data_IF_035810758278
#
_entry.id   IF_035810758278
#
_cell.length_a   1.000
_cell.length_b   1.000
_cell.length_c   1.000
_cell.angle_alpha   90.00
_cell.angle_beta   90.00
_cell.angle_gamma   90.00
#
_symmetry.space_group_name_H-M   'P 1'
#
loop_
_entity.id
_entity.type
_entity.pdbx_description
1 polymer ?
#
# COMPACT_ATOMS: atom_id res chain seq x y z
N UNK A 1 -10.48 -12.35 -30.89
CA UNK A 1 -9.68 -11.57 -30.54
C UNK A 1 -10.23 -11.28 -28.99
N UNK A 2 -11.72 -10.20 -29.15
CA UNK A 2 -12.16 -10.36 -27.99
C UNK A 2 -12.71 -11.09 -27.06
N UNK A 3 -13.15 -12.21 -27.99
CA UNK A 3 -13.95 -13.40 -27.12
C UNK A 3 -13.05 -14.15 -26.03
N UNK A 4 -11.48 -14.11 -27.10
CA UNK A 4 -10.48 -15.31 -26.70
C UNK A 4 -9.73 -14.36 -25.65
N UNK A 5 -9.56 -13.19 -25.20
CA UNK A 5 -9.25 -12.36 -24.36
C UNK A 5 -9.74 -12.28 -22.95
N UNK A 6 -11.04 -12.40 -23.54
CA UNK A 6 -12.16 -12.06 -22.47
C UNK A 6 -12.00 -14.10 -21.80
N UNK A 7 -11.71 -14.58 -22.44
CA UNK A 7 -11.70 -16.06 -21.72
C UNK A 7 -10.36 -16.25 -20.93
N UNK A 8 -9.33 -15.60 -21.81
CA UNK A 8 -7.56 -15.37 -21.20
C UNK A 8 -7.93 -14.79 -20.01
N UNK A 9 -8.64 -13.51 -19.68
CA UNK A 9 -8.82 -12.57 -18.79
C UNK A 9 -9.47 -13.06 -17.69
N UNK A 10 -10.48 -14.34 -18.01
CA UNK A 10 -11.51 -15.36 -17.14
C UNK A 10 -10.55 -16.56 -16.38
N UNK A 11 -9.70 -16.49 -16.41
CA UNK A 11 -8.45 -17.71 -15.75
C UNK A 11 -7.97 -16.69 -14.74
N UNK A 12 -8.69 -17.47 -13.99
CA UNK A 12 -8.44 -17.05 -11.94
C UNK A 12 -7.19 -16.76 -11.79
N UNK A 13 -5.95 -17.64 -12.25
CA UNK A 13 -4.38 -17.19 -12.14
C UNK A 13 -4.27 -16.06 -12.36
N UNK A 14 -4.62 -15.27 -13.42
CA UNK A 14 -4.17 -14.19 -13.95
C UNK A 14 -4.87 -13.04 -13.27
N UNK A 15 -6.32 -13.10 -12.94
CA UNK A 15 -6.84 -11.81 -12.20
C UNK A 15 -6.31 -12.20 -10.77
N UNK A 16 -6.45 -13.17 -10.20
CA UNK A 16 -5.76 -13.14 -8.56
C UNK A 16 -4.33 -12.54 -8.65
N UNK A 17 -3.81 -13.27 -9.51
CA UNK A 17 -2.08 -12.40 -9.71
C UNK A 17 -2.24 -10.87 -9.62
N UNK A 18 -2.83 -10.23 -10.75
CA UNK A 18 -3.09 -8.75 -10.86
C UNK A 18 -3.58 -8.29 -9.64
N UNK A 19 -4.58 -9.03 -9.11
CA UNK A 19 -5.59 -8.47 -7.97
C UNK A 19 -4.46 -8.19 -6.58
N UNK A 20 -3.22 -8.92 -6.25
CA UNK A 20 -2.57 -9.03 -5.46
C UNK A 20 -1.23 -8.57 -5.58
N UNK A 21 -1.01 -7.87 -6.74
CA UNK A 21 -0.13 -6.93 -7.06
C UNK A 21 -0.54 -5.57 -6.90
N UNK A 22 -1.59 -5.15 -7.38
CA UNK A 22 -2.52 -3.76 -6.62
C UNK A 22 -2.54 -3.89 -5.69
N UNK A 23 -2.76 -4.95 -4.59
CA UNK A 23 -3.14 -4.59 -3.31
C UNK A 23 -1.61 -4.50 -2.49
N UNK A 24 -0.73 -5.00 -2.94
CA UNK A 24 0.72 -5.06 -2.58
C UNK A 24 1.06 -3.80 -2.67
N UNK A 25 1.16 -3.75 -4.05
CA UNK A 25 1.42 -1.93 -4.51
C UNK A 25 1.10 -0.93 -3.45
N UNK A 26 -0.50 -0.75 -3.34
CA UNK A 26 -0.96 0.26 -2.64
C UNK A 26 -1.04 0.07 -1.26
N UNK A 27 -0.96 -1.33 -0.41
CA UNK A 27 -0.55 -0.95 0.58
C UNK A 27 0.49 -0.78 1.48
N UNK A 28 1.68 -0.49 0.65
CA UNK A 28 2.52 0.62 1.44
C UNK A 28 2.40 2.01 1.88
N UNK A 29 1.65 2.96 1.39
CA UNK A 29 0.94 4.05 1.08
C UNK A 29 -0.14 4.03 2.50
N UNK A 30 -0.84 2.79 2.86
CA UNK A 30 -1.49 2.74 3.96
C UNK A 30 -0.65 2.58 4.87
N UNK A 31 0.40 2.08 5.02
CA UNK A 31 0.99 1.43 6.42
C UNK A 31 2.24 2.57 6.69
N UNK A 32 3.08 3.49 5.58
CA UNK A 32 3.12 4.67 5.99
C UNK A 32 2.40 5.61 6.00
N UNK A 33 1.51 6.24 5.79
CA UNK A 33 0.27 7.14 6.65
C UNK A 33 -0.48 6.83 7.69
N UNK A 34 -0.48 5.36 8.19
CA UNK A 34 -0.52 4.58 9.35
C UNK A 34 0.51 4.81 10.33
N UNK A 35 1.54 4.77 9.91
CA UNK A 35 2.84 5.59 10.58
C UNK A 35 3.21 6.66 10.85
N UNK A 36 3.03 7.52 9.72
CA UNK A 36 3.19 8.91 9.83
C UNK A 36 2.09 9.60 10.86
N UNK A 37 1.22 9.30 10.49
CA UNK A 37 -0.21 10.14 11.40
C UNK A 37 -0.34 9.56 12.97
N UNK A 38 -0.47 8.22 13.00
CA UNK A 38 -0.97 7.69 14.05
C UNK A 38 0.39 7.07 15.14
N UNK A 39 1.65 6.82 14.71
CA UNK A 39 2.61 6.11 15.01
C UNK A 39 3.37 7.32 15.79
N UNK A 40 4.17 8.06 14.51
CA UNK A 40 4.94 8.91 14.64
C UNK A 40 4.84 9.87 16.05
N UNK A 41 3.17 10.80 15.86
CA UNK A 41 3.18 11.44 17.07
C UNK A 41 3.59 10.91 18.42
N UNK A 42 2.83 10.03 18.74
CA UNK A 42 3.30 9.20 20.27
C UNK A 42 5.00 9.27 20.21
N UNK A 43 5.19 8.60 19.59
CA UNK A 43 6.92 8.39 19.55
C UNK A 43 7.89 9.77 19.74
N UNK A 44 7.70 10.87 19.01
CA UNK A 44 7.85 12.07 18.63
C UNK A 44 8.03 13.22 20.13
N UNK A 45 6.85 12.81 21.19
CA UNK A 45 6.43 13.24 22.10
C UNK A 45 7.59 12.28 22.77
N UNK A 46 7.68 11.26 23.02
CA UNK A 46 8.17 10.73 24.06
C UNK A 46 9.98 10.72 23.80
N UNK A 47 10.30 10.87 22.55
CA UNK A 47 11.89 11.37 22.26
C UNK A 47 12.23 12.66 21.76
N UNK A 48 11.15 13.73 22.51
CA UNK A 48 11.47 14.92 23.23
C UNK A 48 11.49 16.19 22.06
N UNK A 49 11.22 15.80 20.79
CA UNK A 49 10.77 17.13 19.66
C UNK A 49 11.72 16.83 18.81
N UNK A 50 12.24 15.35 18.36
CA UNK A 50 12.68 15.34 16.96
C UNK A 50 11.52 14.95 16.55
N UNK A 51 10.68 16.40 15.77
CA UNK A 51 9.86 16.16 14.71
C UNK A 51 10.26 15.60 13.41
N UNK A 52 10.30 14.39 13.16
CA UNK A 52 10.31 13.67 11.97
C UNK A 52 9.54 13.77 10.66
N UNK A 53 8.22 14.49 11.07
CA UNK A 53 7.80 15.25 10.27
C UNK A 53 7.65 15.94 8.95
N UNK A 54 9.09 16.52 9.22
CA UNK A 54 10.01 17.39 8.99
C UNK A 54 11.36 17.07 8.07
N UNK A 55 11.37 15.79 8.48
CA UNK A 55 12.84 15.18 7.51
C UNK A 55 12.32 14.14 6.30
N UNK A 56 11.40 13.98 5.86
CA UNK A 56 10.60 13.66 4.17
C UNK A 56 9.99 13.39 4.45
#
# INVERSE_FOLDING_TARGET
>A
MLKEFKEFAIKGNAVDMAVGIIIGAAFGGIVTSLVKDIIMPPIGVLTGGLDFSNKF
#
